data_IF_999755104231
#
_entry.id   IF_999755104231
#
_cell.length_a   1.000
_cell.length_b   1.000
_cell.length_c   1.000
_cell.angle_alpha   90.00
_cell.angle_beta   90.00
_cell.angle_gamma   90.00
#
_symmetry.space_group_name_H-M   'P 1'
#
loop_
_entity.id
_entity.type
_entity.pdbx_description
1 polymer ?
#
# COMPACT_ATOMS: atom_id res chain seq x y z
N UNK A 1 -8.66 -17.80 -20.57
CA UNK A 1 -8.69 -16.25 -20.60
C UNK A 1 -8.21 -15.68 -19.19
N UNK A 2 -6.88 -15.45 -19.40
CA UNK A 2 -6.62 -14.57 -17.95
C UNK A 2 -7.02 -13.00 -17.68
N UNK A 3 -7.75 -13.05 -16.97
CA UNK A 3 -8.61 -11.51 -16.53
C UNK A 3 -7.01 -10.81 -15.97
N UNK A 4 -6.26 -10.25 -17.07
CA UNK A 4 -5.31 -9.14 -16.44
C UNK A 4 -6.32 -7.82 -16.07
N UNK A 5 -6.38 -8.37 -14.64
CA UNK A 5 -7.35 -6.57 -14.56
C UNK A 5 -6.60 -5.72 -14.68
N UNK A 6 -7.32 -4.47 -14.94
CA UNK A 6 -6.65 -3.04 -15.57
C UNK A 6 -5.79 -2.88 -14.34
N UNK A 7 -3.99 -2.64 -14.66
CA UNK A 7 -3.48 -2.45 -14.10
C UNK A 7 -2.73 -0.55 -14.37
N UNK A 8 -2.60 -0.17 -12.82
CA UNK A 8 -2.43 1.51 -13.42
C UNK A 8 -0.67 1.73 -13.73
N UNK A 9 -1.51 3.09 -15.16
CA UNK A 9 -0.50 3.24 -15.67
C UNK A 9 0.50 3.62 -14.62
N UNK A 10 2.10 3.68 -15.23
CA UNK A 10 3.24 4.74 -14.32
C UNK A 10 3.02 6.44 -13.76
N UNK A 11 1.83 6.59 -14.82
CA UNK A 11 1.72 8.27 -14.48
C UNK A 11 0.19 7.98 -12.85
N UNK A 12 -0.66 7.26 -13.12
CA UNK A 12 -1.43 7.16 -12.42
C UNK A 12 -0.52 6.30 -11.02
N UNK A 13 0.32 5.85 -10.76
CA UNK A 13 0.87 5.20 -9.87
C UNK A 13 2.09 6.33 -9.46
N UNK A 14 2.34 6.81 -10.28
CA UNK A 14 2.94 8.45 -9.32
C UNK A 14 2.18 9.15 -9.10
N UNK A 15 1.02 9.47 -9.33
CA UNK A 15 -0.12 10.62 -8.73
C UNK A 15 -0.66 9.57 -7.29
N UNK A 16 -0.69 8.47 -7.52
CA UNK A 16 -0.98 7.85 -6.14
C UNK A 16 -0.02 7.59 -5.29
N UNK A 17 1.16 7.94 -5.64
CA UNK A 17 2.31 7.58 -4.51
C UNK A 17 2.63 9.31 -3.87
N UNK A 18 2.60 9.91 -4.74
CA UNK A 18 3.13 11.63 -4.38
C UNK A 18 1.66 11.84 -3.32
N UNK A 19 0.22 11.60 -3.90
CA UNK A 19 -0.78 11.80 -2.85
C UNK A 19 -0.74 11.09 -1.09
N UNK A 20 -0.61 9.99 -1.29
CA UNK A 20 -0.47 8.90 -0.28
C UNK A 20 1.01 9.20 0.48
N UNK A 21 2.26 9.72 -0.04
CA UNK A 21 2.89 10.27 0.81
C UNK A 21 2.43 11.51 1.37
N UNK A 22 1.60 12.83 1.07
CA UNK A 22 1.62 13.58 1.45
C UNK A 22 0.35 13.61 2.19
N UNK A 23 -0.15 12.80 1.93
CA UNK A 23 -1.78 12.61 3.37
C UNK A 23 -1.33 11.24 4.70
N UNK A 24 -0.43 10.60 4.44
CA UNK A 24 -0.49 9.11 5.18
C UNK A 24 -0.44 9.74 6.30
N UNK A 25 -0.15 10.37 7.02
CA UNK A 25 -0.14 10.76 8.36
C UNK A 25 -1.21 11.17 9.24
N UNK A 26 -2.09 12.07 8.09
CA UNK A 26 -3.69 12.28 8.54
C UNK A 26 -4.80 11.61 7.74
N UNK A 27 -4.83 11.06 7.11
CA UNK A 27 -5.68 10.11 6.83
C UNK A 27 -5.36 8.67 6.39
N UNK A 28 -6.08 8.15 6.99
CA UNK A 28 -5.69 6.08 7.66
C UNK A 28 -5.49 5.87 5.93
N UNK A 29 -6.54 5.95 5.05
CA UNK A 29 -6.44 5.00 3.88
C UNK A 29 -5.56 5.50 2.93
N UNK A 30 -5.04 6.84 2.66
CA UNK A 30 -3.54 6.96 2.36
C UNK A 30 -2.53 6.07 2.84
N UNK A 31 -2.81 6.23 4.53
CA UNK A 31 -1.22 5.55 5.12
C UNK A 31 -1.56 4.16 5.08
N UNK A 32 -2.50 3.55 5.07
CA UNK A 32 -2.92 1.58 4.60
C UNK A 32 -2.00 1.70 3.06
N UNK A 33 -2.69 2.78 1.82
CA UNK A 33 -1.96 2.72 0.60
C UNK A 33 -0.49 2.72 -0.08
N UNK A 34 -0.04 3.82 1.22
CA UNK A 34 1.81 4.06 1.45
C UNK A 34 2.53 3.04 1.71
N UNK A 35 1.56 1.80 3.06
CA UNK A 35 1.97 0.94 3.14
C UNK A 35 1.91 -0.21 2.07
N UNK A 36 1.12 -0.39 1.95
CA UNK A 36 0.87 -1.41 0.54
C UNK A 36 2.06 -0.99 -0.57
N UNK A 37 2.31 -0.15 -0.89
CA UNK A 37 3.14 0.64 -1.75
C UNK A 37 4.89 0.42 -1.54
N UNK A 38 4.74 0.90 -0.26
CA UNK A 38 6.33 0.70 0.67
C UNK A 38 6.79 -1.00 1.17
N UNK A 39 6.06 -1.51 1.52
CA UNK A 39 6.20 -2.75 2.11
C UNK A 39 6.03 -3.96 1.01
N UNK A 40 6.65 -5.19 1.08
CA UNK A 40 6.71 -6.12 0.56
C UNK A 40 5.29 -7.10 0.81
N UNK A 41 4.27 -6.17 2.03
CA UNK A 41 2.87 -7.37 2.92
C UNK A 41 1.86 -6.62 1.74
N UNK A 42 1.03 -8.16 1.61
CA UNK A 42 -0.18 -8.22 1.27
C UNK A 42 -1.41 -7.16 1.88
N UNK A 43 -2.34 -6.86 1.67
CA UNK A 43 -3.72 -6.72 2.71
C UNK A 43 -3.82 -7.57 3.77
N UNK A 44 -4.01 -9.26 3.43
CA UNK A 44 -3.58 -9.80 4.57
C UNK A 44 -2.75 -9.08 6.05
N UNK A 45 -1.58 -9.54 5.80
CA UNK A 45 -0.28 -8.89 6.40
C UNK A 45 -0.76 -7.55 7.24
N UNK A 46 -0.98 -6.35 6.32
CA UNK A 46 -1.32 -5.14 7.03
C UNK A 46 -2.12 -5.19 7.62
N UNK A 47 -3.45 -5.83 7.25
CA UNK A 47 -4.72 -5.82 8.58
C UNK A 47 -4.53 -6.90 9.54
N UNK A 48 -3.78 -8.08 9.67
CA UNK A 48 -3.24 -8.91 10.26
C UNK A 48 -2.64 -8.86 11.21
N UNK A 49 -0.80 -9.85 11.40
CA UNK A 49 -0.14 -9.31 12.58
C UNK A 49 0.57 -7.75 12.34
N UNK A 50 0.75 -7.13 11.45
CA UNK A 50 1.18 -5.67 11.14
C UNK A 50 0.27 -5.00 12.03
N UNK A 51 -0.92 -4.75 11.47
CA UNK A 51 -1.93 -4.27 12.37
C UNK A 51 -2.17 -4.32 14.09
N UNK A 52 -1.93 -5.95 14.55
CA UNK A 52 -2.12 -5.97 15.79
C UNK A 52 -1.01 -6.19 16.62
N UNK A 53 0.04 -6.84 16.33
CA UNK A 53 1.18 -6.59 16.64
C UNK A 53 2.39 -5.53 16.66
N UNK A 54 2.35 -4.72 17.77
CA UNK A 54 2.94 -3.73 17.39
C UNK A 54 4.65 -4.24 17.47
N UNK A 55 5.14 -4.88 18.27
CA UNK A 55 6.54 -5.45 18.83
C UNK A 55 6.46 -5.76 17.27
N UNK A 56 6.11 -7.09 16.62
CA UNK A 56 6.75 -7.40 15.55
C UNK A 56 6.37 -6.41 14.13
N UNK A 57 5.76 -5.54 14.47
CA UNK A 57 5.87 -4.46 13.41
C UNK A 57 6.58 -3.29 13.83
N UNK A 58 7.49 -2.62 15.15
CA UNK A 58 8.30 -2.40 14.88
C UNK A 58 10.07 -2.86 14.78
N UNK A 59 10.00 -4.61 14.62
CA UNK A 59 10.53 -5.03 14.03
C UNK A 59 10.55 -5.43 12.72
N UNK A 60 9.74 -5.31 12.00
CA UNK A 60 9.45 -4.89 10.46
C UNK A 60 10.21 -3.59 9.94
N UNK A 61 9.67 -2.35 10.96
CA UNK A 61 10.12 -1.37 10.42
C UNK A 61 11.63 -0.62 10.74
N UNK A 62 12.45 -1.46 11.83
CA UNK A 62 13.14 -1.33 12.30
C UNK A 62 14.20 0.20 11.44
N UNK A 63 14.74 -0.11 10.09
CA UNK A 63 15.22 0.20 9.22
C UNK A 63 14.91 1.18 8.86
N UNK A 64 12.77 1.91 8.73
CA UNK A 64 12.32 3.07 8.18
C UNK A 64 11.20 3.37 9.46
N UNK A 65 11.87 3.53 10.52
CA UNK A 65 10.74 3.71 11.60
C UNK A 65 9.64 5.21 11.01
N UNK A 66 10.90 5.92 10.53
CA UNK A 66 9.59 7.41 9.78
C UNK A 66 8.53 7.17 9.15
N UNK A 67 8.33 5.56 8.63
CA UNK A 67 7.36 5.41 7.79
C UNK A 67 5.84 5.39 8.81
N UNK A 68 5.96 5.23 10.06
CA UNK A 68 4.64 5.27 10.80
C UNK A 68 5.05 6.11 11.79
N UNK A 69 6.31 6.92 11.89
CA UNK A 69 6.19 8.29 13.03
C UNK A 69 5.81 7.92 14.05
N UNK A 70 4.91 8.67 14.75
CA UNK A 70 3.83 8.36 16.25
C UNK A 70 3.21 7.27 16.22
N UNK A 71 2.53 6.75 15.10
CA UNK A 71 1.96 5.12 14.77
C UNK A 71 2.89 4.10 15.14
N UNK A 72 3.96 3.89 15.32
CA UNK A 72 4.77 2.78 15.37
C UNK A 72 4.09 2.08 16.68
N UNK A 73 3.97 2.99 17.31
CA UNK A 73 4.01 2.01 18.73
C UNK A 73 1.87 2.04 19.15
N UNK A 74 1.34 1.96 18.07
CA UNK A 74 -0.01 2.14 18.24
C UNK A 74 -0.50 0.66 18.20
N UNK A 75 -1.83 0.43 19.14
CA UNK A 75 -1.83 -0.90 19.31
C UNK A 75 -2.49 -1.67 17.99
N UNK A 76 -3.26 -0.59 17.78
CA UNK A 76 -4.04 -1.01 16.38
C UNK A 76 -4.08 0.14 15.39
N UNK A 77 -3.46 0.11 14.01
CA UNK A 77 -3.78 1.10 13.40
C UNK A 77 -4.56 1.59 12.28
N UNK A 78 -5.29 0.05 12.03
CA UNK A 78 -6.44 -0.04 11.17
C UNK A 78 -7.70 -0.92 12.10
N UNK A 79 -8.32 0.26 12.05
CA UNK A 79 -9.92 -0.34 12.74
C UNK A 79 -10.70 -1.51 11.68
N UNK A 80 -10.72 -0.58 10.61
CA UNK A 80 -11.69 -1.43 9.37
C UNK A 80 -11.70 -2.56 9.12
N UNK A 81 -12.89 -3.38 8.32
CA UNK A 81 -12.46 -4.75 7.81
C UNK A 81 -11.65 -4.03 6.43
N UNK A 82 -11.46 -5.29 5.55
CA UNK A 82 -10.82 -5.57 4.50
C UNK A 82 -11.94 -4.97 3.30
N UNK A 83 -13.08 -5.36 3.62
CA UNK A 83 -14.18 -4.82 2.66
C UNK A 83 -14.50 -3.56 2.71
N UNK A 84 -14.69 -3.10 4.19
CA UNK A 84 -14.56 -1.68 4.28
C UNK A 84 -13.83 -0.54 3.25
N UNK A 85 -12.24 -0.63 2.94
CA UNK A 85 -10.87 -0.48 2.76
C UNK A 85 -11.23 -0.34 1.12
N UNK A 86 -11.57 -1.72 0.81
CA UNK A 86 -11.54 -1.99 -0.76
C UNK A 86 -12.87 -1.45 -1.19
N UNK A 87 -14.09 -1.03 -0.27
CA UNK A 87 -15.15 0.23 -1.09
C UNK A 87 -14.33 1.70 -1.16
N UNK A 88 -13.86 1.89 -0.16
CA UNK A 88 -13.15 3.24 -0.14
C UNK A 88 -12.22 3.24 -0.97
N UNK A 89 -11.14 2.25 -1.24
CA UNK A 89 -9.90 2.31 -2.55
C UNK A 89 -11.22 2.00 -3.92
N UNK A 90 -11.75 1.96 -4.15
CA UNK A 90 -12.85 1.77 -5.29
C UNK A 90 -13.68 3.27 -5.72
N UNK A 91 -13.75 4.21 -4.70
CA UNK A 91 -14.36 5.40 -4.49
C UNK A 91 -13.43 6.46 -5.13
N UNK A 92 -12.43 6.34 -4.24
CA UNK A 92 -11.22 6.97 -4.54
C UNK A 92 -10.38 6.81 -5.90
N UNK A 93 -10.90 5.70 -6.62
CA UNK A 93 -9.75 5.12 -7.76
C UNK A 93 -10.74 5.81 -8.91
N UNK A 94 -12.17 5.51 -8.65
CA UNK A 94 -13.13 6.42 -9.51
C UNK A 94 -12.96 7.76 -9.17
N UNK A 95 -12.93 8.47 -8.44
CA UNK A 95 -12.68 9.80 -8.39
C UNK A 95 -11.71 10.31 -8.81
N UNK A 96 -10.42 9.48 -8.98
CA UNK A 96 -8.80 10.28 -9.50
C UNK A 96 -9.17 10.07 -11.11
N UNK A 97 -9.57 9.11 -11.07
CA UNK A 97 -9.12 7.82 -12.85
C UNK A 97 -10.31 7.66 -13.36
N UNK A 98 -11.36 7.58 -12.74
CA UNK A 98 -12.40 6.93 -13.85
C UNK A 98 -12.84 5.74 -13.77
N UNK A 99 -11.68 5.35 -12.69
CA UNK A 99 -11.62 3.27 -12.69
C UNK A 99 -12.88 3.06 -11.77
N UNK A 100 -13.61 1.63 -11.99
CA UNK A 100 -14.42 1.56 -10.98
C UNK A 100 -14.49 -0.17 -10.51
N UNK A 101 -13.32 -0.61 -10.76
CA UNK A 101 -13.06 -2.12 -10.30
C UNK A 101 -11.74 -2.21 -10.02
N UNK A 102 -11.06 -1.27 -9.59
CA UNK A 102 -9.89 -0.76 -8.71
C UNK A 102 -9.87 -2.01 -7.70
N UNK A 103 -8.82 -2.68 -7.52
CA UNK A 103 -8.01 -3.50 -6.36
C UNK A 103 -7.25 -3.22 -5.37
N UNK A 104 -6.27 -3.31 -4.71
CA UNK A 104 -5.24 -3.44 -4.03
C UNK A 104 -3.84 -3.87 -4.36
N UNK A 105 -4.34 -5.32 -5.38
CA UNK A 105 -2.89 -5.72 -6.04
C UNK A 105 -2.61 -4.83 -7.38
N UNK A 106 -3.50 -3.76 -7.51
CA UNK A 106 -2.85 -2.96 -8.60
C UNK A 106 -2.31 -2.14 -8.52
N UNK A 107 -1.83 -1.67 -7.09
CA UNK A 107 -0.83 -0.34 -6.43
C UNK A 107 0.22 -1.43 -6.54
N UNK A 108 0.39 -2.83 -6.33
CA UNK A 108 2.06 -3.53 -5.98
C UNK A 108 2.73 -4.23 -6.99
N UNK A 109 1.77 -4.22 -8.30
CA UNK A 109 2.87 -4.22 -9.68
C UNK A 109 3.91 -3.48 -10.05
N UNK A 110 3.93 -2.62 -9.46
CA UNK A 110 5.45 -2.14 -9.63
C UNK A 110 6.51 -2.84 -9.33
N UNK A 111 6.65 -3.27 -8.43
CA UNK A 111 7.66 -3.94 -7.60
C UNK A 111 8.55 -5.06 -8.04
N UNK A 112 7.49 -5.87 -9.55
CA UNK A 112 8.36 -6.95 -9.55
C UNK A 112 8.90 -6.63 -11.01
N UNK A 113 9.23 -5.36 -11.72
CA UNK A 113 9.69 -5.54 -12.95
C UNK A 113 10.68 -4.22 -12.75
N UNK A 114 10.93 -3.48 -11.74
CA UNK A 114 11.67 -2.41 -11.41
C UNK A 114 13.08 -3.39 -9.87
N UNK A 115 13.37 -4.35 -9.95
CA UNK A 115 14.17 -4.64 -9.20
C UNK A 115 15.51 -6.46 -9.52
N UNK A 116 15.75 -6.08 -10.67
CA UNK A 116 16.56 -6.49 -10.80
C UNK A 116 17.11 -6.18 -12.41
N UNK A 117 18.02 -5.08 -12.88
CA UNK A 117 18.94 -5.58 -13.35
C UNK A 117 20.22 -6.48 -13.35
N UNK A 118 20.04 -7.23 -14.50
CA UNK A 118 20.43 -8.71 -14.91
C UNK A 118 22.10 -8.62 -13.89
N UNK A 119 22.57 -9.15 -13.00
CA UNK A 119 23.73 -9.57 -12.79
C UNK A 119 24.16 -10.28 -13.83
N UNK A 120 24.63 -10.37 -14.88
CA UNK A 120 25.34 -10.46 -16.01
C UNK A 120 26.03 -9.12 -16.25
N UNK A 121 27.30 -9.07 -15.92
CA UNK A 121 28.23 -8.21 -16.45
C UNK A 121 29.44 -9.07 -15.88
N UNK A 122 30.32 -9.50 -16.61
CA UNK A 122 31.76 -10.17 -16.66
C UNK A 122 31.20 -11.62 -16.85
#
# INVERSE_FOLDING_TARGET
>A
MERCGRIFTPEQLQTIQSRVEKWKETDEMALLIFLLIKTRLKMKELLGWFNTDPEKRKEYLKDKPDWLGGYISAPKLFPKTHQAYLKQWKRVCRQWFGIHEATFEMVRRINRNDVFPNAASS
#
